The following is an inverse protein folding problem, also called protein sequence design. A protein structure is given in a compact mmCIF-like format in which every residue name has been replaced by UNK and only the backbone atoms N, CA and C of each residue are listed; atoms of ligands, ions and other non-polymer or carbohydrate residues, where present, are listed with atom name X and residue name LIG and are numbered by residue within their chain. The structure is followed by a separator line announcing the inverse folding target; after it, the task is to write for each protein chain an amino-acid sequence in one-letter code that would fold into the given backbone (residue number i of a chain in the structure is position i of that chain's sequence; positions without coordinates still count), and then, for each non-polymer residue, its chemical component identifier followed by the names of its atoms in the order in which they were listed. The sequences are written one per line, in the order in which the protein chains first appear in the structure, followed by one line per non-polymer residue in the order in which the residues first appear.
data_IF_395007286875
#
_entry.id   IF_395007286875
#
_cell.length_a   1.000
_cell.length_b   1.000
_cell.length_c   1.000
_cell.angle_alpha   90.00
_cell.angle_beta   90.00
_cell.angle_gamma   90.00
#
_symmetry.space_group_name_H-M   'P 1'
#
loop_
_entity.id
_entity.type
_entity.pdbx_description
1 polymer ?
#
# COMPACT_ATOMS: atom_id res chain seq x y z
N UNK A 1 5.51 -16.82 14.77
CA UNK A 1 5.83 -15.69 14.11
C UNK A 1 7.48 -15.34 14.55
N UNK A 2 8.36 -14.58 13.85
CA UNK A 2 9.56 -14.04 14.64
C UNK A 2 9.05 -12.75 14.78
N UNK A 3 10.24 -12.12 15.71
CA UNK A 3 10.36 -11.03 16.51
C UNK A 3 9.81 -9.45 15.78
N UNK A 4 10.98 -9.52 14.54
CA UNK A 4 10.63 -9.04 13.76
C UNK A 4 9.77 -8.38 12.36
N UNK A 5 8.82 -9.79 12.32
CA UNK A 5 7.53 -9.82 11.77
C UNK A 5 6.51 -9.18 12.71
N UNK A 6 6.29 -9.92 13.88
CA UNK A 6 5.72 -8.82 15.21
C UNK A 6 5.31 -7.04 15.46
N UNK A 7 6.74 -6.82 14.93
CA UNK A 7 7.37 -5.31 14.80
C UNK A 7 6.48 -4.29 13.80
N UNK A 8 6.39 -5.41 12.91
CA UNK A 8 6.17 -5.45 11.56
C UNK A 8 4.87 -4.97 11.47
N UNK A 9 4.17 -6.33 11.59
CA UNK A 9 3.00 -6.02 11.87
C UNK A 9 1.98 -4.98 12.39
N UNK A 10 2.25 -4.94 13.95
CA UNK A 10 1.85 -3.81 14.61
C UNK A 10 1.70 -2.50 14.18
N UNK A 11 2.43 -2.07 13.76
CA UNK A 11 2.89 -0.69 12.85
C UNK A 11 1.80 -0.77 11.76
N UNK A 12 1.44 -1.81 10.42
CA UNK A 12 0.85 -1.95 9.78
C UNK A 12 -0.34 -2.13 10.53
N UNK A 13 -0.69 -3.03 11.51
CA UNK A 13 -2.02 -2.82 11.74
C UNK A 13 -2.70 -1.68 12.81
N UNK A 14 -1.86 -0.90 13.08
CA UNK A 14 -1.74 0.54 13.44
C UNK A 14 -2.37 1.39 12.56
N UNK A 15 -1.71 1.54 11.71
CA UNK A 15 -2.17 2.54 10.35
C UNK A 15 -3.73 2.12 9.64
N UNK A 16 -3.52 0.62 9.54
CA UNK A 16 -4.69 -0.54 8.87
C UNK A 16 -5.99 0.32 10.23
N UNK A 17 -5.71 0.49 11.20
CA UNK A 17 -6.83 0.54 12.14
C UNK A 17 -7.32 -0.71 12.65
N UNK A 18 -6.70 -1.71 12.71
CA UNK A 18 -6.74 -3.13 12.52
C UNK A 18 -6.25 -3.70 14.40
N UNK A 19 -6.68 -4.57 14.89
CA UNK A 19 -6.14 -5.06 15.70
C UNK A 19 -5.63 -6.77 15.45
N UNK A 20 -4.40 -6.81 15.62
CA UNK A 20 -3.68 -8.81 15.38
C UNK A 20 -3.87 -9.45 16.37
N UNK A 21 -3.92 -10.67 16.40
CA UNK A 21 -3.77 -11.72 17.53
C UNK A 21 -2.03 -11.14 17.70
N UNK A 22 -1.93 -11.81 18.86
CA UNK A 22 -0.27 -11.86 19.07
C UNK A 22 0.35 -12.98 19.27
N UNK A 23 -0.47 -14.08 18.53
CA UNK A 23 -0.12 -15.56 19.25
C UNK A 23 0.24 -16.22 17.52
N UNK A 24 0.08 -15.17 16.36
CA UNK A 24 0.19 -15.76 15.00
C UNK A 24 1.43 -16.52 14.94
N UNK A 25 1.10 -17.54 13.84
CA UNK A 25 2.44 -18.17 13.56
C UNK A 25 3.35 -17.41 12.70
N UNK A 26 4.76 -18.20 12.16
CA UNK A 26 5.07 -17.47 11.00
C UNK A 26 4.47 -17.23 9.60
N UNK A 27 3.35 -18.53 8.98
CA UNK A 27 2.82 -18.46 8.03
C UNK A 27 1.64 -17.28 8.06
N UNK A 28 0.81 -17.65 8.61
CA UNK A 28 -0.35 -16.42 9.27
C UNK A 28 0.75 -14.98 9.58
N UNK A 29 1.69 -14.43 10.36
CA UNK A 29 2.26 -13.20 10.02
C UNK A 29 2.32 -13.14 8.95
N UNK A 30 2.91 -13.69 7.50
CA UNK A 30 3.38 -13.12 6.45
C UNK A 30 1.86 -13.26 5.58
N UNK A 31 0.84 -13.95 5.58
CA UNK A 31 0.01 -13.52 4.90
C UNK A 31 -1.00 -12.14 5.57
N UNK A 32 -0.83 -12.00 7.04
CA UNK A 32 -1.36 -10.47 7.14
C UNK A 32 -0.65 -9.53 6.98
N UNK A 33 0.97 -9.39 6.93
CA UNK A 33 1.36 -8.62 6.61
C UNK A 33 1.30 -8.37 4.71
N UNK A 34 0.85 -9.11 3.90
CA UNK A 34 0.72 -8.89 2.99
C UNK A 34 -0.67 -8.27 2.41
N UNK A 35 -1.25 -8.58 3.22
CA UNK A 35 -2.99 -8.14 3.31
C UNK A 35 -3.00 -6.49 4.06
N UNK A 36 -2.15 -6.51 5.18
CA UNK A 36 -2.01 -4.96 5.46
C UNK A 36 -1.35 -4.01 4.56
N UNK A 37 -0.41 -4.16 4.24
CA UNK A 37 0.26 -3.98 3.31
C UNK A 37 -0.33 -2.97 2.12
N UNK A 38 -1.31 -4.00 1.66
CA UNK A 38 -2.36 -3.89 0.51
C UNK A 38 -3.40 -2.58 1.27
N UNK A 39 -4.00 -3.07 2.13
CA UNK A 39 -5.00 -2.20 3.33
C UNK A 39 -4.46 -0.71 3.52
N UNK A 40 -3.11 -1.11 3.72
CA UNK A 40 -2.36 0.60 3.94
C UNK A 40 -1.49 1.53 2.54
N UNK A 41 -1.86 1.02 1.76
CA UNK A 41 -1.13 1.58 0.31
C UNK A 41 0.22 1.59 0.09
N UNK A 42 0.84 0.28 0.59
CA UNK A 42 2.15 0.18 0.71
C UNK A 42 2.50 -0.72 -0.02
N UNK A 43 1.96 -1.55 -0.49
CA UNK A 43 2.32 -3.03 -1.17
C UNK A 43 2.78 -2.96 -2.47
N UNK A 44 3.43 -1.54 -2.75
CA UNK A 44 4.20 -1.37 -4.35
C UNK A 44 4.82 -0.06 -4.59
N UNK A 45 6.11 -0.64 -3.53
CA UNK A 45 7.13 0.55 -4.00
C UNK A 45 8.28 -0.39 -4.57
N UNK A 46 8.12 -1.24 -5.62
CA UNK A 46 8.99 -1.84 -6.45
C UNK A 46 8.84 -2.19 -7.76
N UNK A 47 8.07 -1.94 -8.01
CA UNK A 47 7.37 -2.29 -9.36
C UNK A 47 5.92 -1.27 -9.56
N UNK A 48 6.21 -0.13 -8.97
CA UNK A 48 5.08 0.88 -9.83
C UNK A 48 5.52 2.48 -9.63
N UNK A 49 6.49 2.40 -10.47
CA UNK A 49 7.19 3.98 -11.36
C UNK A 49 6.22 3.78 -12.36
N UNK A 50 4.98 2.76 -12.71
CA UNK A 50 4.63 3.50 -13.91
C UNK A 50 3.13 3.21 -14.00
N UNK A 51 2.41 4.04 -12.84
CA UNK A 51 0.72 4.49 -12.92
C UNK A 51 0.70 5.93 -12.35
N UNK A 52 1.93 7.01 -12.22
CA UNK A 52 1.26 7.90 -11.88
C UNK A 52 1.52 8.83 -13.02
N UNK A 53 2.01 8.75 -14.45
CA UNK A 53 1.85 9.04 -15.64
C UNK A 53 0.48 9.01 -16.46
N UNK A 54 -0.09 10.57 -16.73
CA UNK A 54 -1.11 10.31 -17.58
C UNK A 54 -2.63 10.74 -16.56
N UNK A 55 -3.40 11.57 -16.71
CA UNK A 55 -4.45 11.82 -16.46
C UNK A 55 -4.91 13.27 -15.54
N UNK A 56 -3.58 14.22 -15.94
CA UNK A 56 -4.22 16.05 -15.86
C UNK A 56 -4.51 16.46 -16.75
N UNK A 57 -5.45 15.78 -17.70
CA UNK A 57 -6.81 17.12 -18.62
C UNK A 57 -5.46 17.70 -19.95
N UNK A 58 -5.91 16.56 -20.88
CA UNK A 58 -5.98 17.40 -21.97
C UNK A 58 -7.53 18.95 -22.01
N UNK A 59 -7.56 19.81 -21.65
CA UNK A 59 -8.52 20.50 -22.42
C UNK A 59 -7.73 21.92 -22.16
N UNK A 60 -7.57 22.87 -23.35
CA UNK A 60 -8.48 23.62 -24.10
C UNK A 60 -7.88 23.74 -25.45
N UNK A 61 -8.45 23.21 -26.86
CA UNK A 61 -8.49 23.39 -27.94
C UNK A 61 -9.44 25.22 -27.76
N UNK A 62 -8.50 25.81 -28.09
CA UNK A 62 -9.05 27.09 -28.63
C UNK A 62 -8.05 27.55 -30.19
N UNK A 63 -8.90 27.83 -31.12
CA UNK A 63 -8.83 27.89 -32.39
C UNK A 63 -8.43 30.23 -32.66
N UNK A 64 -7.33 29.96 -33.43
CA UNK A 64 -7.91 30.69 -34.80
C UNK A 64 -7.06 32.24 -34.39
N UNK A 65 -6.11 32.61 -35.93
CA UNK A 65 -5.66 33.42 -36.42
C UNK A 65 -6.51 34.97 -36.49
N UNK A 66 -6.25 35.90 -35.82
CA UNK A 66 -6.61 37.34 -36.99
C UNK A 66 -5.39 38.33 -36.91
#
# INVERSE_FOLDING_TARGET
MTGAQRSYLETLAREAGETLPADLTKAEASEQIDRLQAATGRGATASETESSTEGSTQSSTETGTD
#
